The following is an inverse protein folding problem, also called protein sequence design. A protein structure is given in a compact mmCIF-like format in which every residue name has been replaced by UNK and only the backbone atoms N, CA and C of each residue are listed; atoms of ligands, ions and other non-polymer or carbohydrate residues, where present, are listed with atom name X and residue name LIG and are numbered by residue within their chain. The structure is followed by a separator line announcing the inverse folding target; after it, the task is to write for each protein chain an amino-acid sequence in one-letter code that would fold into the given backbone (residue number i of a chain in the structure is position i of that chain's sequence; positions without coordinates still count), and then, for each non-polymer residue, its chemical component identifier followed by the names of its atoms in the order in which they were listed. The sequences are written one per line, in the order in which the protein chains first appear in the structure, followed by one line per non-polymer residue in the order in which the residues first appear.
data_IF_265097357707
#
_entry.id   IF_265097357707
#
_cell.length_a   1.000
_cell.length_b   1.000
_cell.length_c   1.000
_cell.angle_alpha   90.00
_cell.angle_beta   90.00
_cell.angle_gamma   90.00
#
_symmetry.space_group_name_H-M   'P 1'
#
loop_
_entity.id
_entity.type
_entity.pdbx_description
1 polymer ?
#
# COMPACT_ATOMS: atom_id res chain seq x y z
N UNK A 1 2.09 18.85 22.89
CA UNK A 1 1.20 19.49 21.98
C UNK A 1 1.36 18.85 20.55
N UNK A 2 2.24 18.61 20.30
CA UNK A 2 2.99 18.56 18.72
C UNK A 2 2.29 17.41 18.13
N UNK A 3 1.89 16.03 19.22
CA UNK A 3 1.28 14.82 18.50
C UNK A 3 -0.28 15.42 18.29
N UNK A 4 -0.75 15.97 19.03
CA UNK A 4 -2.29 16.44 18.39
C UNK A 4 -2.98 16.28 16.92
N UNK A 5 -2.15 16.38 16.06
CA UNK A 5 -2.73 16.41 14.71
C UNK A 5 -2.54 14.78 14.38
N UNK A 6 -1.62 14.49 14.73
CA UNK A 6 -1.25 12.67 14.05
C UNK A 6 -2.59 12.14 15.16
N UNK A 7 -3.24 12.45 16.42
CA UNK A 7 -3.94 11.45 17.23
C UNK A 7 -5.34 12.08 16.09
N UNK A 8 -5.78 13.58 15.71
CA UNK A 8 -6.41 13.90 15.04
C UNK A 8 -6.90 12.79 13.92
N UNK A 9 -5.88 12.73 12.96
CA UNK A 9 -6.19 11.63 11.67
C UNK A 9 -5.71 10.64 12.51
N UNK A 10 -5.69 10.05 13.10
CA UNK A 10 -5.76 8.65 13.31
C UNK A 10 -6.95 8.35 13.63
N UNK A 11 -7.83 8.91 15.02
CA UNK A 11 -8.93 9.44 15.25
C UNK A 11 -10.13 9.58 14.15
N UNK A 12 -10.00 9.86 13.23
CA UNK A 12 -10.99 10.34 11.87
C UNK A 12 -10.98 9.38 11.61
N UNK A 13 -9.68 8.44 10.79
CA UNK A 13 -9.35 7.47 10.26
C UNK A 13 -10.03 6.58 10.85
N UNK A 14 -10.54 6.07 11.98
CA UNK A 14 -10.67 5.19 12.83
C UNK A 14 -12.47 5.07 12.16
N UNK A 15 -12.72 6.23 12.84
CA UNK A 15 -14.12 6.94 12.82
C UNK A 15 -14.80 6.76 11.45
N UNK A 16 -13.86 6.24 10.46
CA UNK A 16 -14.48 6.42 9.30
C UNK A 16 -14.54 7.30 8.50
N UNK A 17 -14.02 8.39 8.37
CA UNK A 17 -14.32 10.46 7.72
C UNK A 17 -13.16 10.20 6.55
N UNK A 18 -13.62 10.60 5.81
CA UNK A 18 -13.30 10.70 4.34
C UNK A 18 -11.49 11.14 4.52
N UNK A 19 -10.69 10.51 4.03
CA UNK A 19 -9.05 10.24 4.25
C UNK A 19 -8.94 11.98 4.25
N UNK A 20 -9.28 12.41 2.77
CA UNK A 20 -8.86 13.70 2.16
C UNK A 20 -9.11 14.68 3.38
N UNK A 21 -10.02 14.79 4.04
CA UNK A 21 -10.75 15.99 5.21
C UNK A 21 -9.70 15.37 6.06
N UNK A 22 -9.46 14.02 6.45
CA UNK A 22 -8.94 13.95 7.77
C UNK A 22 -7.38 14.76 7.47
N UNK A 23 -6.69 14.38 6.45
CA UNK A 23 -5.87 14.64 6.41
C UNK A 23 -5.38 16.57 6.06
N UNK A 24 -6.63 16.95 5.49
CA UNK A 24 -6.78 18.04 5.63
C UNK A 24 -6.48 18.87 6.50
N UNK A 25 -7.92 18.45 7.68
CA UNK A 25 -7.68 18.98 9.13
C UNK A 25 -6.39 18.75 9.78
N UNK A 26 -5.74 17.25 9.92
CA UNK A 26 -4.11 17.03 10.21
C UNK A 26 -3.22 18.10 9.97
N UNK A 27 -3.05 18.38 8.11
CA UNK A 27 -2.20 19.59 8.09
C UNK A 27 -2.89 20.99 8.60
N UNK A 28 -3.64 21.80 8.72
CA UNK A 28 -4.42 22.75 9.12
C UNK A 28 -4.22 22.85 10.70
N UNK A 29 -4.36 22.39 11.28
CA UNK A 29 -4.15 21.64 13.15
C UNK A 29 -2.84 22.21 13.01
N UNK A 30 -1.93 20.85 12.21
CA UNK A 30 -0.64 20.78 12.96
C UNK A 30 -0.03 22.20 12.62
N UNK A 31 -0.12 22.95 10.96
CA UNK A 31 -0.02 24.54 10.95
C UNK A 31 -0.15 25.14 11.89
N UNK A 32 -1.38 25.23 12.55
CA UNK A 32 -1.91 26.50 13.92
C UNK A 32 -1.18 25.88 14.76
N UNK A 33 -0.87 24.78 15.18
CA UNK A 33 0.14 24.43 16.39
C UNK A 33 1.90 25.25 16.21
N UNK A 34 2.30 24.94 15.42
CA UNK A 34 3.54 25.09 14.97
C UNK A 34 3.84 26.82 14.78
N UNK A 35 2.62 27.45 14.42
CA UNK A 35 2.71 28.82 14.25
C UNK A 35 2.57 29.54 15.77
N UNK A 36 1.19 28.50 16.60
CA UNK A 36 1.24 29.33 17.80
C UNK A 36 2.66 28.52 18.71
N UNK A 37 2.87 28.18 18.72
CA UNK A 37 3.74 27.52 19.58
C UNK A 37 5.40 28.74 19.14
N UNK A 38 5.35 29.13 18.01
CA UNK A 38 6.54 30.21 17.39
C UNK A 38 7.92 28.98 16.86
N UNK A 39 7.51 28.14 16.66
CA UNK A 39 8.47 27.13 15.98
C UNK A 39 8.73 26.95 14.39
N UNK A 40 7.35 27.67 13.78
CA UNK A 40 7.56 27.96 12.70
C UNK A 40 7.19 29.41 12.50
N UNK A 41 7.68 30.02 11.76
CA UNK A 41 7.55 31.83 11.25
C UNK A 41 6.64 31.32 9.89
N UNK A 42 5.42 32.40 10.01
CA UNK A 42 4.25 32.37 8.75
C UNK A 42 5.12 32.03 7.15
N UNK A 43 6.36 33.07 6.95
CA UNK A 43 7.09 33.02 5.93
C UNK A 43 7.61 31.44 5.83
N UNK A 44 7.81 31.06 6.88
CA UNK A 44 8.23 29.78 6.53
C UNK A 44 7.36 28.08 6.11
N UNK A 45 5.88 28.05 6.52
CA UNK A 45 5.20 27.76 6.71
C UNK A 45 4.66 27.50 5.06
N UNK A 46 4.59 28.36 3.97
CA UNK A 46 4.15 28.23 3.26
C UNK A 46 5.72 27.73 1.70
N UNK A 47 6.80 27.90 2.51
CA UNK A 47 7.92 27.29 2.05
C UNK A 47 8.05 25.72 2.34
N UNK A 48 7.61 25.39 3.86
CA UNK A 48 7.63 24.04 3.94
C UNK A 48 6.86 22.71 3.55
N UNK A 49 5.36 23.57 3.20
CA UNK A 49 4.59 23.54 2.63
C UNK A 49 4.85 22.96 0.74
N UNK A 50 5.40 24.12 0.30
CA UNK A 50 5.97 24.27 -0.98
C UNK A 50 7.05 22.63 -1.02
N UNK A 51 8.15 22.75 -0.14
CA UNK A 51 8.74 21.69 -0.39
C UNK A 51 8.59 20.21 -0.05
N UNK A 52 7.31 20.15 0.97
CA UNK A 52 6.43 19.04 1.16
C UNK A 52 5.68 18.47 -0.29
N UNK A 53 5.50 19.15 -1.05
CA UNK A 53 4.83 19.18 -2.40
C UNK A 53 5.62 18.65 -3.32
N UNK A 54 6.87 19.62 -3.28
CA UNK A 54 7.88 18.99 -4.25
C UNK A 54 8.41 17.92 -4.16
N UNK A 55 8.73 17.13 -2.69
CA UNK A 55 9.13 15.92 -2.39
C UNK A 55 8.08 14.71 -2.98
N UNK A 56 6.98 15.04 -3.07
CA UNK A 56 5.69 14.30 -3.37
C UNK A 56 5.18 14.42 -5.08
N UNK A 57 5.78 15.23 -5.88
CA UNK A 57 6.31 14.90 -7.08
C UNK A 57 6.80 13.82 -7.70
N UNK A 58 8.12 13.44 -7.68
CA UNK A 58 8.46 12.20 -8.31
C UNK A 58 7.50 11.05 -8.10
N UNK A 59 7.01 10.98 -6.68
CA UNK A 59 6.04 9.75 -6.42
C UNK A 59 4.77 9.61 -7.06
N UNK A 60 4.02 10.91 -7.56
CA UNK A 60 2.88 11.62 -8.14
C UNK A 60 3.34 11.34 -9.62
N UNK A 61 4.42 11.37 -10.17
CA UNK A 61 4.31 11.22 -11.47
C UNK A 61 4.81 9.84 -12.06
N UNK A 62 5.70 8.92 -11.27
CA UNK A 62 5.50 7.47 -11.15
C UNK A 62 4.84 7.49 -11.03
N UNK A 63 3.51 7.22 -10.38
CA UNK A 63 2.15 6.48 -10.54
C UNK A 63 1.45 7.05 -11.68
N UNK A 64 1.40 8.37 -11.96
CA UNK A 64 0.79 8.68 -13.45
C UNK A 64 1.34 7.84 -14.82
N UNK A 65 2.81 8.13 -14.80
CA UNK A 65 2.89 6.81 -15.82
C UNK A 65 3.08 5.69 -15.51
N UNK A 66 3.07 4.90 -14.74
CA UNK A 66 2.83 3.83 -14.55
C UNK A 66 1.32 3.33 -14.66
N UNK A 67 0.25 4.26 -14.20
CA UNK A 67 -1.14 3.98 -14.76
C UNK A 67 -0.97 3.86 -16.41
N UNK A 68 -0.55 4.71 -17.13
CA UNK A 68 -0.65 4.99 -18.41
C UNK A 68 0.01 3.53 -19.13
N UNK A 69 0.87 3.38 -18.67
CA UNK A 69 2.27 2.17 -18.74
C UNK A 69 0.84 0.78 -18.57
N UNK A 70 0.08 0.94 -17.68
CA UNK A 70 -0.66 -0.10 -17.59
C UNK A 70 -1.95 0.04 -18.44
N UNK A 71 -2.49 0.95 -18.23
CA UNK A 71 -3.70 1.40 -19.86
C UNK A 71 -2.75 0.69 -20.73
N UNK A 72 -2.08 0.65 -21.48
CA UNK A 72 -1.49 0.03 -22.63
C UNK A 72 -1.30 -1.30 -22.58
N UNK A 73 -0.74 -1.69 -21.15
CA UNK A 73 -0.71 -3.58 -21.37
C UNK A 73 -2.14 -4.25 -21.29
N UNK A 74 -2.76 -3.50 -20.23
CA UNK A 74 -4.67 -3.69 -20.86
C UNK A 74 -4.89 -3.63 -22.64
N UNK A 75 -4.75 -2.73 -22.99
CA UNK A 75 -5.57 -2.55 -24.24
C UNK A 75 -5.01 -3.92 -25.11
N UNK A 76 -3.40 -4.02 -24.81
CA UNK A 76 -2.44 -5.15 -25.72
C UNK A 76 -2.62 -6.79 -25.30
N UNK A 77 -3.56 -6.51 -24.50
CA UNK A 77 -3.99 -7.99 -23.66
C UNK A 77 -2.87 -8.66 -22.94
N UNK A 78 -2.32 -7.79 -22.14
CA UNK A 78 -1.11 -8.00 -21.03
C UNK A 78 -1.78 -9.03 -19.80
N UNK A 79 -3.15 -8.12 -19.44
CA UNK A 79 -3.59 -8.74 -18.21
C UNK A 79 -4.54 -10.28 -18.55
N UNK A 80 -4.73 -10.36 -19.78
CA UNK A 80 -5.29 -11.55 -20.04
C UNK A 80 -3.79 -12.86 -20.41
N UNK A 81 -3.04 -12.44 -20.84
CA UNK A 81 -2.40 -13.27 -20.57
C UNK A 81 -1.47 -13.61 -19.15
N UNK A 82 -1.01 -12.49 -18.22
CA UNK A 82 -1.43 -13.06 -17.02
C UNK A 82 -2.32 -13.69 -16.31
N UNK A 83 -3.31 -13.72 -16.16
CA UNK A 83 -4.46 -13.91 -16.08
C UNK A 83 -4.45 -15.52 -16.25
N UNK A 84 -4.08 -15.79 -17.51
CA UNK A 84 -4.01 -17.51 -18.24
C UNK A 84 -2.86 -17.72 -17.39
N UNK A 85 -1.65 -17.39 -17.27
CA UNK A 85 -0.27 -17.98 -16.82
C UNK A 85 -0.72 -18.45 -15.24
N UNK A 86 -1.55 -17.45 -14.25
CA UNK A 86 -1.53 -17.37 -13.06
C UNK A 86 -2.64 -18.67 -13.21
N UNK A 87 -3.96 -19.27 -13.70
CA UNK A 87 -4.77 -19.91 -13.81
C UNK A 87 -3.59 -21.36 -13.99
N UNK A 88 -3.07 -21.07 -14.58
CA UNK A 88 -2.38 -22.13 -15.34
C UNK A 88 -1.67 -23.12 -13.95
N UNK A 89 -0.88 -22.23 -13.01
CA UNK A 89 -0.27 -22.90 -12.06
C UNK A 89 -1.02 -22.58 -10.92
N UNK A 90 -2.47 -21.51 -10.46
CA UNK A 90 -2.94 -21.63 -8.97
C UNK A 90 -4.14 -22.13 -9.64
N UNK A 91 -4.52 -23.70 -9.36
CA UNK A 91 -5.68 -24.02 -9.54
C UNK A 91 -6.63 -24.04 -7.92
N UNK A 92 -7.75 -23.96 -8.26
CA UNK A 92 -8.86 -24.20 -6.66
C UNK A 92 -8.53 -22.80 -6.00
N UNK A 93 -9.53 -22.86 -5.21
CA UNK A 93 -9.82 -21.79 -4.53
C UNK A 93 -8.60 -21.60 -3.64
N UNK A 94 -7.92 -22.65 -3.12
CA UNK A 94 -6.65 -22.00 -2.11
C UNK A 94 -6.14 -21.09 -3.06
N UNK A 95 -5.55 -22.18 -4.45
CA UNK A 95 -4.37 -21.70 -5.31
C UNK A 95 -4.92 -20.32 -5.93
N UNK A 96 -5.95 -19.81 -6.36
CA UNK A 96 -6.30 -19.05 -6.83
C UNK A 96 -5.97 -17.39 -5.85
N UNK A 97 -6.51 -17.61 -4.33
CA UNK A 97 -5.87 -16.80 -3.58
C UNK A 97 -4.70 -16.71 -3.55
N UNK A 98 -3.49 -17.70 -3.16
CA UNK A 98 -2.55 -17.52 -3.61
C UNK A 98 -2.01 -16.88 -4.74
N UNK A 99 -2.34 -16.97 -6.46
CA UNK A 99 -2.10 -16.60 -7.39
C UNK A 99 -2.92 -15.12 -7.19
N UNK A 100 -3.88 -14.97 -6.51
CA UNK A 100 -4.21 -13.04 -6.34
C UNK A 100 -3.18 -12.58 -5.23
N UNK A 101 -3.06 -13.52 -4.13
CA UNK A 101 -1.64 -12.24 -3.89
C UNK A 101 -0.47 -12.54 -3.93
N UNK A 102 -0.15 -13.34 -4.68
CA UNK A 102 1.40 -12.89 -5.71
C UNK A 102 1.09 -12.31 -6.84
N UNK A 103 -0.16 -11.89 -7.87
CA UNK A 103 0.11 -11.27 -8.68
C UNK A 103 0.30 -9.88 -8.12
N UNK A 104 -0.82 -9.34 -6.95
CA UNK A 104 -0.36 -7.96 -6.33
C UNK A 104 1.06 -7.75 -6.03
N UNK A 105 1.56 -9.01 -5.37
CA UNK A 105 2.28 -8.63 -4.69
C UNK A 105 3.69 -8.12 -6.17
N UNK A 106 3.38 -9.10 -6.92
CA UNK A 106 4.51 -8.65 -8.60
C UNK A 106 4.01 -7.25 -8.91
N UNK A 107 3.08 -6.71 -9.09
CA UNK A 107 2.41 -5.59 -9.03
C UNK A 107 2.87 -4.67 -8.31
N UNK A 108 3.11 -4.64 -6.99
CA UNK A 108 3.54 -4.07 -6.07
C UNK A 108 5.44 -3.79 -6.29
N UNK A 109 5.63 -5.14 -6.89
CA UNK A 109 7.37 -4.54 -6.51
C UNK A 109 7.27 -4.00 -8.22
N UNK A 110 6.46 -3.88 -9.35
CA UNK A 110 6.62 -2.96 -10.46
C UNK A 110 6.32 -2.03 -10.31
N UNK A 111 5.49 -1.19 -9.16
CA UNK A 111 5.13 -0.22 -9.12
C UNK A 111 6.11 0.88 -7.85
N UNK A 112 6.46 -0.10 -6.81
CA UNK A 112 6.54 0.44 -5.41
C UNK A 112 5.57 1.26 -4.86
N UNK A 113 4.08 0.72 -5.10
CA UNK A 113 2.75 1.56 -4.32
C UNK A 113 1.90 0.28 -4.48
N UNK A 114 1.09 0.53 -3.38
CA UNK A 114 0.25 -0.76 -2.93
C UNK A 114 -0.85 -0.26 -3.41
N UNK A 115 -1.18 0.85 -3.56
CA UNK A 115 -2.56 1.26 -4.03
C UNK A 115 -2.76 1.27 -5.68
N UNK A 116 -1.82 1.32 -5.90
CA UNK A 116 -1.48 1.13 -7.63
C UNK A 116 -1.55 -0.21 -7.96
N UNK A 117 -0.89 -0.87 -7.38
CA UNK A 117 -0.75 -2.56 -7.61
C UNK A 117 -2.12 -2.94 -7.20
N UNK A 118 -3.02 -3.08 -6.64
CA UNK A 118 -4.21 -3.41 -5.41
C UNK A 118 -5.24 -2.68 -7.27
N UNK A 119 -5.08 -1.70 -7.43
CA UNK A 119 -5.99 -0.99 -8.70
C UNK A 119 -5.42 -1.90 -9.91
N UNK A 120 -4.71 -1.90 -9.69
CA UNK A 120 -3.94 -3.48 -11.61
C UNK A 120 -4.29 -4.52 -11.36
N UNK A 121 -4.54 -5.27 -9.97
CA UNK A 121 -4.83 -6.42 -9.85
C UNK A 121 -5.99 -6.65 -9.96
N UNK A 122 -6.54 -5.79 -9.16
CA UNK A 122 -8.26 -6.17 -9.20
C UNK A 122 -9.18 -6.57 -9.97
N UNK A 123 -8.92 -6.31 -11.30
CA UNK A 123 -9.92 -7.05 -11.91
C UNK A 123 -9.14 -8.35 -12.36
N UNK A 124 -8.29 -8.56 -12.43
CA UNK A 124 -7.89 -10.22 -12.78
C UNK A 124 -8.75 -10.86 -11.57
N UNK A 125 -8.22 -10.27 -10.30
CA UNK A 125 -8.45 -10.53 -9.33
C UNK A 125 -10.10 -11.10 -8.73
N UNK A 126 -10.39 -10.18 -9.43
CA UNK A 126 -12.26 -9.96 -9.42
C UNK A 126 -12.94 -11.27 -10.62
N UNK A 127 -12.06 -11.96 -11.47
CA UNK A 127 -12.61 -12.66 -12.41
C UNK A 127 -12.27 -13.77 -11.83
N UNK A 128 -11.29 -14.27 -11.26
CA UNK A 128 -10.35 -15.62 -10.76
C UNK A 128 -11.83 -15.77 -9.77
N UNK A 129 -11.71 -14.61 -8.88
CA UNK A 129 -13.02 -14.65 -7.50
C UNK A 129 -14.28 -15.46 -7.96
N UNK A 130 -14.67 -14.69 -9.04
CA UNK A 130 -15.67 -15.55 -10.01
C UNK A 130 -15.82 -16.41 -10.18
N UNK A 131 -15.07 -17.12 -10.92
CA UNK A 131 -14.72 -18.60 -11.36
C UNK A 131 -14.35 -19.40 -10.31
N UNK A 132 -13.40 -18.97 -9.33
CA UNK A 132 -13.33 -20.00 -7.68
C UNK A 132 -14.09 -20.03 -6.80
N UNK A 133 -15.37 -19.20 -7.00
CA UNK A 133 -15.92 -19.04 -6.08
C UNK A 133 -15.75 -18.17 -4.44
N UNK A 134 -14.88 -17.56 -4.65
CA UNK A 134 -13.97 -16.77 -3.41
C UNK A 134 -15.02 -15.37 -3.27
N UNK A 135 -15.57 -15.03 -1.88
CA UNK A 135 -15.86 -13.77 -2.02
C UNK A 135 -14.97 -12.45 -2.10
N UNK A 136 -15.86 -11.59 -2.40
CA UNK A 136 -15.34 -9.93 -2.72
C UNK A 136 -14.74 -9.29 -1.69
N UNK A 137 -15.28 -10.09 -0.44
CA UNK A 137 -14.56 -9.49 0.76
C UNK A 137 -13.06 -10.33 1.03
N UNK A 138 -13.17 -11.69 0.80
CA UNK A 138 -12.07 -12.06 0.98
C UNK A 138 -10.97 -11.94 -0.64
N UNK A 139 -11.43 -11.49 -0.97
CA UNK A 139 -10.03 -10.95 -2.32
C UNK A 139 -9.73 -9.82 -2.36
N UNK A 140 -10.43 -8.71 -1.84
CA UNK A 140 -10.24 -7.80 -1.23
C UNK A 140 -8.71 -7.73 0.22
N UNK A 141 -9.40 -8.41 1.09
CA UNK A 141 -8.69 -8.68 1.88
C UNK A 141 -7.25 -9.61 1.62
N UNK A 142 -7.07 -9.86 0.50
CA UNK A 142 -6.18 -10.65 0.51
C UNK A 142 -5.06 -10.03 -0.70
N UNK A 143 -5.74 -9.17 -1.61
CA UNK A 143 -5.17 -7.77 -2.02
C UNK A 143 -4.55 -7.09 -1.49
N UNK A 144 -5.36 -6.25 -0.54
CA UNK A 144 -4.48 -5.37 0.71
C UNK A 144 -3.74 -5.94 1.71
N UNK A 145 -3.60 -7.44 2.08
CA UNK A 145 -2.15 -8.05 3.03
C UNK A 145 -1.44 -8.41 2.18
N UNK A 146 -1.46 -8.80 1.11
CA UNK A 146 -0.07 -9.14 0.12
C UNK A 146 0.04 -7.98 -0.34
N UNK A 147 -0.34 -6.99 -0.67
CA UNK A 147 0.35 -5.84 -1.13
C UNK A 147 1.07 -4.79 -0.02
N UNK A 148 0.36 -4.97 1.02
CA UNK A 148 1.26 -4.69 2.66
C UNK A 148 2.47 -5.58 2.77
N UNK A 149 2.46 -6.85 2.96
CA UNK A 149 3.66 -7.77 2.93
C UNK A 149 4.82 -7.45 2.20
N UNK A 150 4.42 -7.14 0.96
CA UNK A 150 5.41 -6.49 -0.32
C UNK A 150 5.71 -5.22 -0.33
N UNK A 151 4.89 -4.33 -0.30
CA UNK A 151 5.33 -2.58 0.17
C UNK A 151 6.15 -2.70 1.20
N UNK A 152 5.82 -3.17 2.18
CA UNK A 152 6.81 -3.54 3.48
C UNK A 152 8.44 -4.31 3.33
N UNK A 153 8.58 -4.89 2.80
CA UNK A 153 9.80 -5.63 1.96
C UNK A 153 10.47 -5.38 0.77
N UNK A 154 10.12 -4.29 -0.03
CA UNK A 154 10.47 -3.96 -1.35
C UNK A 154 11.61 -2.84 -0.82
N UNK A 155 12.94 -2.86 -1.64
CA UNK A 155 13.97 -2.59 -0.82
C UNK A 155 13.84 -0.60 -1.14
N UNK A 156 13.42 -0.63 -2.35
CA UNK A 156 12.72 0.93 -2.80
C UNK A 156 11.70 1.57 -2.46
N UNK A 157 10.86 1.00 -1.71
CA UNK A 157 9.68 1.17 -1.58
C UNK A 157 9.55 2.64 -0.59
N UNK A 158 8.60 3.55 -0.39
CA UNK A 158 8.25 4.79 0.22
C UNK A 158 8.64 4.49 1.57
N UNK A 159 8.23 3.19 2.42
CA UNK A 159 8.47 2.96 3.44
C UNK A 159 9.72 3.14 4.06
N UNK A 160 10.19 2.34 3.20
CA UNK A 160 11.76 1.79 3.56
C UNK A 160 12.89 2.66 3.09
N UNK A 161 12.29 3.87 2.01
CA UNK A 161 13.56 5.06 1.92
C UNK A 161 13.33 5.96 3.11
N UNK A 162 12.08 5.94 3.83
CA UNK A 162 11.62 6.76 4.74
C UNK A 162 12.70 6.07 5.85
N UNK A 163 12.35 4.99 6.28
CA UNK A 163 13.50 4.31 7.75
C UNK A 163 15.24 4.70 7.06
N UNK A 164 15.48 4.29 6.12
CA UNK A 164 16.91 4.73 5.78
C UNK A 164 17.24 6.06 5.60
N UNK A 165 16.14 7.12 5.48
CA UNK A 165 16.58 8.96 5.63
C UNK A 165 16.84 8.89 7.10
N UNK A 166 15.52 8.00 7.68
CA UNK A 166 15.42 8.88 9.65
C UNK A 166 16.65 8.38 10.51
N UNK A 167 17.27 7.15 10.10
CA UNK A 167 18.52 6.40 10.33
C UNK A 167 19.56 7.76 9.71
N UNK A 168 19.86 7.88 8.57
CA UNK A 168 21.11 8.80 8.28
C UNK A 168 20.87 10.40 8.59
N UNK A 169 19.49 10.45 8.93
CA UNK A 169 19.65 12.02 9.63
C UNK A 169 20.25 11.72 11.15
N UNK A 170 20.17 11.08 11.91
CA UNK A 170 20.29 10.02 13.12
C UNK A 170 22.17 10.52 13.43
N UNK A 171 22.95 10.10 11.63
CA UNK A 171 24.54 9.92 11.89
C UNK A 171 25.22 8.47 11.62
N UNK A 172 23.87 7.60 11.19
CA UNK A 172 24.30 6.49 11.06
C UNK A 172 23.58 5.76 9.11
N UNK A 173 24.41 5.13 8.84
CA UNK A 173 24.34 4.80 7.61
C UNK A 173 23.60 3.15 7.67
N UNK A 174 22.67 2.79 7.12
CA UNK A 174 21.87 1.53 6.63
C UNK A 174 21.41 1.14 5.52
N UNK A 175 21.07 -0.03 5.30
CA UNK A 175 20.98 -0.27 3.74
C UNK A 175 19.63 -0.89 4.12
N UNK A 176 18.41 -1.14 2.97
CA UNK A 176 17.58 -1.99 2.76
C UNK A 176 17.69 -3.47 3.30
N UNK A 177 18.59 -3.98 3.48
CA UNK A 177 19.39 -5.41 3.31
C UNK A 177 19.39 -5.83 4.57
N UNK A 178 19.86 -4.65 5.10
CA UNK A 178 20.40 -4.64 6.91
C UNK A 178 18.98 -4.48 7.73
N UNK A 179 18.06 -4.25 7.61
CA UNK A 179 16.46 -3.51 8.05
C UNK A 179 15.44 -5.00 7.90
N UNK A 180 15.45 -5.27 6.26
CA UNK A 180 14.62 -6.61 6.08
C UNK A 180 14.47 -7.64 7.45
N UNK A 181 15.53 -8.35 7.39
CA UNK A 181 15.35 -9.53 8.68
C UNK A 181 14.47 -8.78 9.70
N UNK A 182 14.60 -7.51 10.23
CA UNK A 182 14.11 -7.21 11.43
C UNK A 182 12.35 -6.38 11.31
N UNK A 183 12.36 -6.80 9.96
CA UNK A 183 10.75 -6.18 9.74
C UNK A 183 9.89 -7.57 10.06
N UNK A 184 9.36 -8.06 11.19
CA UNK A 184 8.76 -8.71 12.01
C UNK A 184 7.16 -8.99 11.21
N UNK A 185 7.08 -7.22 11.26
CA UNK A 185 5.10 -7.23 11.10
C UNK A 185 4.65 -7.84 9.62
N UNK A 186 5.50 -7.55 8.23
CA UNK A 186 5.30 -7.74 7.30
C UNK A 186 5.45 -9.27 6.92
N UNK A 187 6.36 -10.14 7.77
CA UNK A 187 6.46 -11.65 7.57
C UNK A 187 5.39 -12.15 9.15
N UNK A 188 5.22 -11.71 10.02
CA UNK A 188 4.20 -11.97 11.00
C UNK A 188 2.64 -11.82 9.70
N UNK A 189 2.69 -10.82 9.09
CA UNK A 189 1.20 -10.76 8.35
C UNK A 189 1.36 -11.50 7.30
N UNK A 190 2.50 -12.01 6.86
CA UNK A 190 2.80 -13.28 5.57
C UNK A 190 1.75 -14.28 6.07
N UNK A 191 2.81 -14.92 7.51
CA UNK A 191 2.23 -16.20 7.92
C UNK A 191 0.70 -15.99 8.56
N UNK A 192 0.22 -15.40 8.88
CA UNK A 192 -1.34 -15.04 9.08
C UNK A 192 -2.41 -15.33 8.20
N UNK A 193 -1.87 -14.58 6.88
CA UNK A 193 -2.48 -14.86 5.42
C UNK A 193 -2.55 -15.95 4.75
N UNK A 194 -1.42 -16.62 5.19
CA UNK A 194 -0.95 -18.22 4.77
C UNK A 194 -2.08 -18.97 5.34
N UNK A 195 -1.75 -18.91 7.16
CA UNK A 195 -3.21 -19.87 7.86
C UNK A 195 -4.07 -19.30 7.41
N UNK A 196 -4.73 -17.93 7.13
CA UNK A 196 -6.21 -17.70 6.66
C UNK A 196 -6.34 -17.94 5.37
N UNK A 197 -5.74 -18.60 4.39
CA UNK A 197 -6.21 -19.59 3.02
C UNK A 197 -6.05 -20.26 3.53
N UNK A 198 -4.82 -21.27 4.51
CA UNK A 198 -5.23 -22.51 4.51
C UNK A 198 -6.42 -23.74 5.78
N UNK A 199 -5.73 -22.60 6.67
CA UNK A 199 -6.69 -23.25 7.61
C UNK A 199 -8.46 -22.66 7.97
N UNK A 200 -8.02 -21.80 7.43
CA UNK A 200 -9.70 -20.64 7.77
C UNK A 200 -10.62 -21.14 6.36
N UNK A 201 -11.83 -22.48 6.27
CA UNK A 201 -12.79 -22.31 5.43
C UNK A 201 -13.32 -20.90 5.44
N UNK A 202 -13.82 -20.60 4.30
CA UNK A 202 -14.51 -19.50 3.95
C UNK A 202 -15.91 -20.24 4.46
N UNK A 203 -16.87 -19.49 4.92
CA UNK A 203 -18.32 -19.74 5.42
C UNK A 203 -19.03 -19.84 3.86
N UNK A 204 -19.55 -20.86 3.76
CA UNK A 204 -20.85 -20.44 2.47
C UNK A 204 -21.53 -19.55 2.91
N UNK A 205 -21.49 -18.29 1.95
CA UNK A 205 -23.18 -17.56 2.18
C UNK A 205 -24.38 -18.55 2.34
N UNK A 206 -25.41 -18.43 3.49
CA UNK A 206 -26.42 -18.39 4.30
C UNK A 206 -26.75 -17.56 2.85
N UNK A 207 -27.40 -18.05 1.76
CA UNK A 207 -28.43 -17.75 0.38
C UNK A 207 -29.55 -17.06 1.58
#
# INVERSE_FOLDING_TARGET
VQIIPYVLVLVGGIIGINVFVVLLVGILSGSIIMLATGEIAATSLLKNMGTGAEGMFETTMVAILVSAICALIREYGGFEALLRGIKKVFRGKKGGQLGMGLLVGAMDIATANNTVAIVMANPIAAEMAAEYGISNRKTASILDTFSCVFQGIIPYGAQMLVAITAVTELGHSVTAFQIIPYLFYPFLLLISTLVFIFLIPEKKKAN
#
